data_IF_932652977460
#
_entry.id   IF_932652977460
#
_cell.length_a   1.000
_cell.length_b   1.000
_cell.length_c   1.000
_cell.angle_alpha   90.00
_cell.angle_beta   90.00
_cell.angle_gamma   90.00
#
_symmetry.space_group_name_H-M   'P 1'
#
loop_
_entity.id
_entity.type
_entity.pdbx_description
1 polymer ?
#
# COMPACT_ATOMS: atom_id res chain seq x y z
N UNK A 1 -3.78 6.94 15.60
CA UNK A 1 -4.74 6.22 14.71
C UNK A 1 -4.10 4.68 14.72
N UNK A 2 -5.31 3.58 15.23
CA UNK A 2 -4.40 2.01 15.19
C UNK A 2 -3.87 1.62 14.59
N UNK A 3 -3.48 0.87 14.83
CA UNK A 3 -2.69 -0.25 13.97
C UNK A 3 -3.81 -0.66 12.67
N UNK A 4 -4.92 -1.14 13.21
CA UNK A 4 -6.25 -1.49 12.08
C UNK A 4 -6.50 -0.49 11.51
N UNK A 5 -6.68 0.79 11.89
CA UNK A 5 -6.62 1.88 10.71
C UNK A 5 -5.98 2.16 9.87
N UNK A 6 -4.54 1.80 10.04
CA UNK A 6 -3.62 1.91 9.14
C UNK A 6 -3.50 0.64 7.94
N UNK A 7 -4.13 -0.60 8.34
CA UNK A 7 -4.54 -1.74 7.84
C UNK A 7 -5.76 -1.33 6.78
N UNK A 8 -6.67 -0.90 7.47
CA UNK A 8 -7.39 -0.57 6.40
C UNK A 8 -7.47 0.49 5.53
N UNK A 9 -6.14 1.36 5.31
CA UNK A 9 -6.06 2.49 4.44
C UNK A 9 -5.32 1.46 3.40
N UNK A 10 -5.39 0.30 3.29
CA UNK A 10 -4.70 -0.44 1.79
C UNK A 10 -5.72 -1.17 1.16
N UNK A 11 -6.98 -1.23 2.07
CA UNK A 11 -8.36 -2.05 1.36
C UNK A 11 -8.76 -1.32 0.38
N UNK A 12 -8.98 -1.77 -0.93
CA UNK A 12 -9.85 -0.96 -2.39
C UNK A 12 -10.46 -2.18 -3.23
N UNK A 13 -10.81 -1.92 -4.04
CA UNK A 13 -11.26 -2.85 -5.02
C UNK A 13 -10.47 -3.75 -5.65
N UNK A 14 -9.42 -3.05 -5.98
CA UNK A 14 -8.61 -3.66 -6.89
C UNK A 14 -6.98 -4.18 -5.26
N UNK A 15 -7.40 -4.61 -4.15
CA UNK A 15 -6.52 -4.23 -3.05
C UNK A 15 -7.67 -5.27 -1.62
N UNK A 16 -7.45 -6.57 -1.70
CA UNK A 16 -8.36 -7.09 -0.62
C UNK A 16 -7.35 -8.01 -0.02
N UNK A 17 -8.34 -8.52 1.59
CA UNK A 17 -7.75 -9.09 2.71
C UNK A 17 -8.44 -10.40 2.87
N UNK A 18 -7.67 -11.60 3.08
CA UNK A 18 -8.53 -12.70 3.48
C UNK A 18 -8.67 -12.84 5.38
N UNK A 19 -9.13 -14.18 4.67
CA UNK A 19 -9.54 -14.27 6.79
C UNK A 19 -8.57 -14.10 7.64
N UNK A 20 -7.30 -14.75 6.86
CA UNK A 20 -5.76 -14.42 7.75
C UNK A 20 -5.27 -13.49 7.99
N UNK A 21 -5.79 -12.18 7.69
CA UNK A 21 -5.37 -10.74 7.33
C UNK A 21 -3.81 -10.53 6.34
N UNK A 22 -4.02 -11.63 5.54
CA UNK A 22 -3.21 -11.14 4.40
C UNK A 22 -3.62 -10.41 3.28
N UNK A 23 -2.97 -9.75 3.07
CA UNK A 23 -3.35 -8.19 1.42
C UNK A 23 -3.27 -9.41 0.73
N UNK A 24 -4.06 -9.32 -0.73
CA UNK A 24 -3.95 -9.82 -2.32
C UNK A 24 -4.26 -8.70 -2.84
N UNK A 25 -3.49 -8.66 -3.90
CA UNK A 25 -3.73 -8.00 -5.68
C UNK A 25 -3.65 -8.44 -6.72
N UNK A 26 -4.44 -8.80 -7.58
CA UNK A 26 -4.66 -9.67 -8.51
C UNK A 26 -3.98 -8.44 -9.89
N UNK A 27 -2.83 -8.85 -10.35
CA UNK A 27 -2.08 -9.04 -11.47
C UNK A 27 -2.06 -9.72 -12.64
N UNK A 28 -2.77 -9.60 -14.02
CA UNK A 28 -2.56 -10.22 -14.48
C UNK A 28 -3.26 -11.75 -14.51
N UNK A 29 -4.33 -12.16 -14.08
CA UNK A 29 -4.22 -13.41 -13.23
C UNK A 29 -3.89 -13.94 -12.26
N UNK A 30 -2.74 -13.26 -12.25
CA UNK A 30 -2.10 -13.87 -11.01
C UNK A 30 -2.70 -13.24 -9.45
N UNK A 31 -2.56 -14.10 -8.19
CA UNK A 31 -3.21 -13.57 -7.13
C UNK A 31 -1.66 -13.41 -5.87
N UNK A 32 -1.10 -11.94 -5.89
CA UNK A 32 0.06 -11.76 -5.41
C UNK A 32 -0.06 -11.73 -3.36
N UNK A 33 0.10 -12.38 -2.69
CA UNK A 33 -0.33 -12.35 -1.44
C UNK A 33 0.63 -11.57 -0.50
N UNK A 34 0.42 -10.52 0.22
CA UNK A 34 1.20 -9.70 1.12
C UNK A 34 0.96 -9.80 2.55
N UNK A 35 1.88 -9.89 3.74
CA UNK A 35 2.08 -10.03 4.58
C UNK A 35 2.32 -8.36 5.34
N UNK A 36 2.08 -7.44 5.94
CA UNK A 36 1.80 -6.13 6.13
C UNK A 36 2.19 -5.83 7.64
N UNK A 37 3.74 -5.38 7.53
CA UNK A 37 4.44 -5.01 8.99
C UNK A 37 4.22 -3.38 8.71
N UNK A 38 3.97 -3.21 10.19
CA UNK A 38 3.60 -1.71 10.06
C UNK A 38 4.73 -1.14 11.41
N UNK A 39 5.80 0.00 10.80
CA UNK A 39 6.73 0.56 11.89
C UNK A 39 5.76 2.45 12.11
N UNK A 40 5.10 2.20 13.17
CA UNK A 40 4.45 3.54 13.95
C UNK A 40 5.46 4.06 14.37
N UNK A 41 5.55 5.75 13.78
CA UNK A 41 6.26 6.73 14.64
C UNK A 41 6.13 8.35 14.12
N UNK A 42 6.84 9.13 13.79
CA UNK A 42 6.56 10.65 13.22
C UNK A 42 5.63 10.56 11.91
N UNK A 43 6.59 9.24 11.20
CA UNK A 43 5.52 9.11 9.76
C UNK A 43 5.41 7.36 9.89
N UNK A 44 4.12 6.85 9.55
CA UNK A 44 4.02 5.69 9.28
C UNK A 44 4.60 5.06 8.44
N UNK A 45 5.44 3.90 8.11
CA UNK A 45 6.02 3.07 7.67
C UNK A 45 4.80 1.63 7.46
N UNK A 46 4.74 1.30 6.00
CA UNK A 46 3.97 0.13 5.82
C UNK A 46 4.93 -0.83 4.70
N UNK A 47 5.10 -1.80 5.52
CA UNK A 47 6.08 -2.81 4.63
C UNK A 47 4.95 -4.46 4.07
N UNK A 48 4.59 -4.17 2.91
CA UNK A 48 4.11 -5.40 2.12
C UNK A 48 5.33 -6.15 1.73
N UNK A 49 5.44 -7.71 2.11
CA UNK A 49 6.10 -8.20 1.72
C UNK A 49 5.25 -9.68 1.32
N UNK A 50 5.63 -9.63 0.00
CA UNK A 50 4.79 -10.89 -0.98
C UNK A 50 5.43 -12.39 -0.06
N UNK A 51 4.18 -12.82 -0.17
CA UNK A 51 4.53 -14.47 0.49
C UNK A 51 5.29 -15.45 -0.60
N UNK A 52 4.07 -15.00 -1.39
CA UNK A 52 4.31 -16.39 -2.77
C UNK A 52 4.84 -15.77 -4.22
N UNK A 53 5.47 -14.33 -3.96
CA UNK A 53 6.64 -13.77 -5.36
C UNK A 53 7.55 -13.24 -4.29
N UNK A 54 8.87 -12.94 -5.32
CA UNK A 54 9.86 -11.54 -4.91
C UNK A 54 9.47 -10.62 -4.87
N UNK A 55 8.56 -10.13 -4.03
CA UNK A 55 8.36 -8.87 -4.25
C UNK A 55 7.87 -7.92 -2.62
N UNK A 56 8.77 -6.99 -2.81
CA UNK A 56 8.58 -5.95 -1.37
C UNK A 56 8.00 -4.55 -1.41
N UNK A 57 6.84 -4.17 -1.67
CA UNK A 57 6.30 -2.69 -1.42
C UNK A 57 6.43 -2.21 0.14
N UNK A 58 7.25 -1.02 -0.54
CA UNK A 58 7.35 0.30 0.73
C UNK A 58 6.32 1.47 0.77
N UNK A 59 4.96 1.68 1.78
CA UNK A 59 4.52 2.97 1.80
C UNK A 59 4.66 3.62 3.03
N UNK A 60 4.88 4.81 2.58
CA UNK A 60 5.13 5.88 3.79
C UNK A 60 3.84 6.87 3.84
N UNK A 61 2.76 6.77 5.26
CA UNK A 61 2.19 7.81 4.99
C UNK A 61 2.45 8.67 6.32
N UNK A 62 1.75 10.45 6.22
CA UNK A 62 2.18 11.28 7.03
C UNK A 62 0.89 11.06 7.81
N UNK A 63 0.51 10.74 8.87
CA UNK A 63 -0.64 10.80 9.80
C UNK A 63 -0.97 12.23 9.98
N UNK A 64 0.19 13.57 9.86
CA UNK A 64 -0.12 14.71 10.04
C UNK A 64 -1.52 15.03 9.21
N UNK A 65 -0.97 14.96 7.72
CA UNK A 65 -1.83 15.56 6.60
C UNK A 65 -2.58 14.36 6.35
N UNK A 66 -2.63 13.30 6.58
CA UNK A 66 -3.26 11.96 6.70
C UNK A 66 -3.10 11.73 4.80
N UNK A 67 -1.90 11.81 4.59
CA UNK A 67 -1.55 11.54 3.08
C UNK A 67 -0.50 10.21 3.51
N UNK A 68 -0.52 9.70 2.24
CA UNK A 68 0.46 8.76 1.28
C UNK A 68 1.51 9.37 0.99
N UNK A 69 2.85 9.81 1.20
CA UNK A 69 3.75 10.91 0.74
C UNK A 69 5.11 9.69 -0.20
N UNK A 70 4.82 8.81 0.10
CA UNK A 70 5.93 7.83 -1.12
C UNK A 70 5.04 6.29 -1.00
N UNK A 71 5.13 5.82 -2.39
CA UNK A 71 5.11 4.19 -2.60
C UNK A 71 6.18 3.70 -3.13
N UNK A 72 6.67 2.89 -3.17
CA UNK A 72 8.22 2.01 -3.43
C UNK A 72 7.71 0.62 -3.66
N UNK A 73 7.84 0.29 -4.47
CA UNK A 73 7.77 -1.59 -4.81
C UNK A 73 9.37 -2.19 -5.53
N UNK A 74 9.86 -2.89 -5.37
CA UNK A 74 10.88 -3.59 -5.67
C UNK A 74 10.38 -5.07 -5.83
N UNK A 75 10.77 -5.36 -7.15
CA UNK A 75 10.92 -7.26 -7.64
C UNK A 75 9.59 -7.37 -8.54
N UNK A 76 8.71 -8.49 -8.42
CA UNK A 76 8.10 -9.22 -9.72
C UNK A 76 6.85 -8.15 -9.90
N UNK A 77 6.84 -8.23 -11.08
CA UNK A 77 5.64 -6.69 -11.41
C UNK A 77 5.77 -5.54 -10.87
N UNK A 78 7.07 -4.77 -10.47
CA UNK A 78 6.96 -3.80 -9.08
C UNK A 78 6.28 -2.70 -9.89
N UNK A 79 5.94 -2.52 -11.26
CA UNK A 79 5.43 -1.54 -11.84
C UNK A 79 4.14 -1.21 -11.54
N UNK A 80 3.54 -2.50 -11.75
CA UNK A 80 2.33 -2.76 -12.31
C UNK A 80 1.31 -2.80 -10.33
N UNK A 81 2.10 -3.85 -9.93
CA UNK A 81 1.35 -3.46 -7.93
C UNK A 81 1.90 -1.99 -7.89
N UNK A 82 2.61 -1.56 -7.63
CA UNK A 82 2.89 0.06 -7.21
C UNK A 82 2.00 0.90 -8.32
N UNK A 83 1.28 1.00 -9.33
CA UNK A 83 0.46 1.33 -9.82
C UNK A 83 -0.92 1.30 -9.52
N UNK A 84 -1.31 0.11 -8.81
CA UNK A 84 -2.41 -0.32 -8.31
C UNK A 84 -2.50 -0.03 -6.58
N UNK A 85 -1.79 0.10 -6.38
CA UNK A 85 -1.35 0.59 -4.76
C UNK A 85 -1.75 1.97 -5.22
N UNK A 86 -1.38 2.65 -5.55
CA UNK A 86 -1.00 3.99 -6.10
C UNK A 86 -2.22 4.76 -6.64
N UNK A 87 -3.03 4.64 -7.53
CA UNK A 87 -4.20 4.27 -7.53
C UNK A 87 -5.31 3.80 -6.49
N UNK A 88 -4.82 2.44 -5.73
CA UNK A 88 -6.13 2.84 -4.79
C UNK A 88 -6.28 4.11 -3.96
N UNK A 89 -4.86 4.64 -3.94
CA UNK A 89 -4.99 5.50 -2.79
C UNK A 89 -5.69 7.08 -3.14
N UNK A 90 -5.26 7.14 -4.57
CA UNK A 90 -5.79 8.51 -5.30
C UNK A 90 -7.48 8.00 -5.22
N UNK A 91 -7.77 7.40 -5.49
CA UNK A 91 -9.17 7.28 -5.23
C UNK A 91 -9.76 7.47 -3.81
N UNK A 92 -9.36 6.71 -2.33
CA UNK A 92 -9.39 7.09 -1.56
C UNK A 92 -8.85 8.80 -0.98
N UNK A 93 -8.28 9.54 -1.98
CA UNK A 93 -8.06 10.97 -1.80
C UNK A 93 -6.79 11.21 -0.74
N UNK A 94 -5.83 9.94 -0.49
CA UNK A 94 -5.08 10.17 0.14
C UNK A 94 -3.58 10.15 -0.29
N UNK A 95 -3.62 9.93 -1.41
CA UNK A 95 -2.25 9.53 -1.92
C UNK A 95 -1.61 11.32 -2.21
N UNK A 96 -0.62 11.37 -1.66
CA UNK A 96 0.42 13.00 -2.03
C UNK A 96 0.26 13.50 -2.92
N UNK A 97 -0.76 14.35 -3.74
CA UNK A 97 -0.93 14.77 -5.44
C UNK A 97 -0.32 16.32 -4.67
N UNK A 98 1.35 16.48 -5.24
CA UNK A 98 2.08 17.58 -4.77
C UNK A 98 0.87 18.73 -5.52
N UNK A 99 0.54 19.54 -4.86
CA UNK A 99 0.09 20.94 -5.64
C UNK A 99 1.82 21.43 -6.15
N UNK A 100 2.13 21.27 -7.08
CA UNK A 100 2.81 21.49 -7.94
C UNK A 100 2.66 23.13 -7.76
N UNK A 101 2.78 23.92 -7.32
CA UNK A 101 2.98 25.35 -7.20
C UNK A 101 3.45 25.43 -8.26
N UNK A 102 2.30 26.40 -9.07
CA UNK A 102 2.10 27.03 -10.57
C UNK A 102 3.51 27.43 -11.70
#
# INVERSE_FOLDING_TARGET
>A
MSDLDIKRLLICDQIGMNNSGQYYIEVDRLRILFEAKVNIGIIVEIILNSINYKLTCKIVFDPRYEKVIETSCIGFKEDKVKYIIQNCFKEKGILYTGKTSR
#
